data_IF_933127259820
#
_entry.id   IF_933127259820
#
_cell.length_a   1.000
_cell.length_b   1.000
_cell.length_c   1.000
_cell.angle_alpha   90.00
_cell.angle_beta   90.00
_cell.angle_gamma   90.00
#
_symmetry.space_group_name_H-M   'P 1'
#
loop_
_entity.id
_entity.type
_entity.pdbx_description
1 polymer ?
#
# COMPACT_ATOMS: atom_id res chain seq x y z
N UNK A 1 -15.69 9.42 -2.75
CA UNK A 1 -14.68 9.94 -3.50
C UNK A 1 -14.22 10.00 -4.69
N UNK A 2 -13.69 10.65 -5.25
CA UNK A 2 -14.02 10.52 -6.96
C UNK A 2 -12.46 10.27 -6.99
N UNK A 3 -12.54 9.41 -8.10
CA UNK A 3 -11.32 8.79 -8.45
C UNK A 3 -9.88 9.93 -8.10
N UNK A 4 -10.29 10.66 -8.95
CA UNK A 4 -9.15 12.05 -8.73
C UNK A 4 -8.75 12.46 -7.38
N UNK A 5 -9.52 12.80 -6.72
CA UNK A 5 -9.68 12.90 -5.46
C UNK A 5 -8.69 11.95 -4.70
N UNK A 6 -8.97 11.01 -4.73
CA UNK A 6 -8.20 9.66 -4.27
C UNK A 6 -6.54 9.87 -4.53
N UNK A 7 -6.28 9.96 -6.32
CA UNK A 7 -5.62 10.24 -6.45
C UNK A 7 -4.45 10.95 -5.72
N UNK A 8 -4.95 12.15 -5.55
CA UNK A 8 -4.19 13.73 -4.98
C UNK A 8 -3.92 13.31 -3.39
N UNK A 9 -4.92 12.60 -2.72
CA UNK A 9 -4.58 12.18 -1.18
C UNK A 9 -3.38 11.28 -1.34
N UNK A 10 -3.51 10.30 -2.15
CA UNK A 10 -2.59 9.17 -2.46
C UNK A 10 -1.03 9.64 -3.13
N UNK A 11 -1.50 10.02 -3.51
CA UNK A 11 0.31 10.79 -3.99
C UNK A 11 1.00 11.75 -3.10
N UNK A 12 0.36 12.42 -1.91
CA UNK A 12 0.72 13.23 -1.10
C UNK A 12 1.15 12.37 -0.17
N UNK A 13 0.22 11.57 0.18
CA UNK A 13 0.91 10.23 0.98
C UNK A 13 2.12 9.54 0.75
N UNK A 14 2.51 8.96 -0.25
CA UNK A 14 3.53 8.22 -1.21
C UNK A 14 4.61 9.53 -1.02
N UNK A 15 4.72 10.61 -1.23
CA UNK A 15 5.59 11.79 -1.10
C UNK A 15 5.53 12.09 0.49
N UNK A 16 4.89 12.28 1.24
CA UNK A 16 5.05 12.22 2.68
C UNK A 16 5.54 11.37 3.38
N UNK A 17 5.30 9.88 3.03
CA UNK A 17 6.43 8.06 3.48
C UNK A 17 7.83 8.54 2.42
N UNK A 18 7.45 8.98 1.45
CA UNK A 18 8.64 9.28 0.62
C UNK A 18 9.71 9.62 1.00
N UNK A 19 9.35 11.17 1.76
CA UNK A 19 10.27 11.97 1.97
C UNK A 19 10.59 11.39 3.76
N UNK A 20 9.97 11.21 4.26
CA UNK A 20 10.15 10.67 5.88
C UNK A 20 11.48 8.98 5.19
N UNK A 21 10.80 8.60 4.86
CA UNK A 21 11.99 7.24 4.25
C UNK A 21 13.25 8.25 3.70
N UNK A 22 13.32 9.53 2.77
CA UNK A 22 14.50 9.95 2.38
C UNK A 22 15.63 10.39 3.31
N UNK A 23 14.49 11.54 4.42
CA UNK A 23 15.17 11.62 5.73
C UNK A 23 15.78 10.78 6.75
N UNK A 24 15.19 9.66 6.96
CA UNK A 24 15.82 8.61 7.87
C UNK A 24 17.27 8.31 8.10
N UNK A 25 18.01 8.16 6.89
CA UNK A 25 19.51 7.67 7.08
C UNK A 25 20.30 9.06 7.63
N UNK A 26 19.29 10.35 7.40
CA UNK A 26 20.34 11.29 7.73
C UNK A 26 19.99 11.58 9.13
N UNK A 27 19.14 11.07 10.07
CA UNK A 27 18.68 11.10 11.19
C UNK A 27 19.45 9.64 12.18
N UNK A 28 19.78 8.94 11.46
CA UNK A 28 20.60 7.98 12.24
C UNK A 28 21.67 7.46 11.21
N UNK A 29 22.64 7.98 11.51
CA UNK A 29 23.61 7.96 10.74
C UNK A 29 24.70 6.53 11.64
N UNK A 30 24.58 5.93 10.41
CA UNK A 30 25.68 4.17 11.09
C UNK A 30 24.52 2.74 11.49
N UNK A 31 23.20 3.12 11.32
CA UNK A 31 22.27 2.66 11.28
C UNK A 31 21.78 1.55 9.77
N UNK A 32 21.79 0.57 9.79
CA UNK A 32 20.89 -0.29 8.69
C UNK A 32 19.68 -0.21 8.55
N UNK A 33 18.82 1.21 8.74
CA UNK A 33 17.18 0.81 8.82
C UNK A 33 16.49 0.83 7.28
N UNK A 34 17.14 1.05 6.73
CA UNK A 34 16.35 0.72 5.66
C UNK A 34 17.11 -0.09 4.73
N UNK A 35 16.61 -0.95 3.67
CA UNK A 35 17.25 -2.04 2.76
C UNK A 35 17.92 -1.76 1.26
N UNK A 36 18.86 -2.27 1.40
CA UNK A 36 19.78 -1.47 0.12
C UNK A 36 18.68 -1.17 -1.34
N UNK A 37 16.92 -1.87 -1.49
CA UNK A 37 16.63 -1.93 -2.78
C UNK A 37 15.06 -1.43 -1.73
N UNK A 38 15.24 -0.52 -0.71
CA UNK A 38 13.93 -0.07 -0.36
C UNK A 38 13.04 0.42 -1.05
N UNK A 39 13.54 1.23 -2.16
CA UNK A 39 12.52 2.29 -3.15
C UNK A 39 12.38 0.94 -3.91
N UNK A 40 12.27 -0.28 -4.43
CA UNK A 40 11.75 -0.87 -5.30
C UNK A 40 10.70 -1.21 -4.61
N UNK A 41 10.76 -1.95 -3.23
CA UNK A 41 10.03 -2.45 -2.30
C UNK A 41 8.60 -1.42 -2.38
N UNK A 42 8.70 0.09 -1.90
CA UNK A 42 8.28 1.22 -1.84
C UNK A 42 7.40 1.12 -2.93
N UNK A 43 7.71 1.65 -4.30
CA UNK A 43 7.45 1.46 -5.49
C UNK A 43 6.22 0.48 -6.14
N UNK A 44 6.74 -0.93 -5.70
CA UNK A 44 5.82 -1.89 -5.56
C UNK A 44 4.66 -2.18 -4.84
N UNK A 45 4.99 -1.89 -3.45
CA UNK A 45 3.71 -1.68 -2.63
C UNK A 45 2.72 -0.28 -3.03
N UNK A 46 3.09 0.74 -3.46
CA UNK A 46 2.42 2.07 -4.02
C UNK A 46 1.91 1.33 -5.27
N UNK A 47 2.24 0.83 -6.17
CA UNK A 47 1.95 0.21 -7.50
C UNK A 47 0.96 -0.61 -7.20
N UNK A 48 0.61 -1.40 -5.96
CA UNK A 48 0.18 -2.97 -6.34
C UNK A 48 -1.55 -2.18 -5.19
N UNK A 49 -1.49 -1.05 -4.19
CA UNK A 49 -2.24 -0.17 -3.73
C UNK A 49 -3.23 0.29 -4.74
N UNK A 50 -2.72 1.01 -5.19
CA UNK A 50 -3.19 2.13 -6.69
C UNK A 50 -3.91 0.79 -7.45
N UNK A 51 -3.71 0.62 -7.90
CA UNK A 51 -4.36 -1.09 -8.55
C UNK A 51 -5.65 -1.52 -7.97
N UNK A 52 -5.40 -2.46 -6.28
CA UNK A 52 -6.35 -2.20 -6.01
C UNK A 52 -7.16 -1.64 -5.39
N UNK A 53 -7.24 -0.53 -5.15
CA UNK A 53 -8.02 0.46 -4.72
C UNK A 53 -9.16 0.44 -6.15
N UNK A 54 -8.35 1.16 -7.33
CA UNK A 54 -9.13 0.96 -8.69
C UNK A 54 -10.16 -0.26 -8.93
N UNK A 55 -9.62 -1.03 -8.86
CA UNK A 55 -10.36 -2.53 -8.50
C UNK A 55 -11.21 -2.15 -7.97
N UNK A 56 -11.43 -1.55 -6.42
CA UNK A 56 -12.79 -1.73 -5.16
C UNK A 56 -13.28 -0.60 -5.58
N UNK A 57 -12.89 0.49 -6.57
CA UNK A 57 -13.66 1.46 -6.71
C UNK A 57 -14.52 1.14 -7.80
N UNK A 58 -14.25 0.88 -8.72
CA UNK A 58 -14.56 -0.19 -10.09
C UNK A 58 -16.00 -0.71 -9.19
N UNK A 59 -15.98 -2.24 -8.62
CA UNK A 59 -17.11 -2.73 -7.86
C UNK A 59 -17.72 -1.59 -7.05
N UNK A 60 -17.38 -0.87 -6.12
CA UNK A 60 -18.20 0.61 -5.60
C UNK A 60 -19.29 0.70 -6.24
N UNK A 61 -18.94 1.02 -7.43
CA UNK A 61 -19.39 2.21 -8.73
C UNK A 61 -20.81 1.22 -9.07
N UNK A 62 -20.50 0.26 -9.46
CA UNK A 62 -21.76 -0.79 -9.66
C UNK A 62 -23.02 -1.13 -8.75
N UNK A 63 -22.72 -1.69 -7.58
CA UNK A 63 -24.18 -1.97 -6.49
C UNK A 63 -23.27 -1.76 -5.48
N UNK A 64 -23.99 -1.79 -4.07
CA UNK A 64 -23.47 -1.34 -2.66
C UNK A 64 -23.16 -2.71 -2.37
N UNK A 65 -23.74 -4.13 -2.43
CA UNK A 65 -23.51 -5.47 -1.92
C UNK A 65 -22.02 -6.20 -2.88
N UNK A 66 -22.02 -5.62 -4.12
CA UNK A 66 -21.19 -6.07 -4.65
C UNK A 66 -19.59 -5.33 -4.36
N UNK A 67 -19.64 -4.25 -4.19
CA UNK A 67 -19.35 -2.84 -3.43
C UNK A 67 -18.16 -3.64 -2.18
N UNK A 68 -18.46 -4.14 -1.43
CA UNK A 68 -18.04 -4.77 0.08
C UNK A 68 -16.94 -6.39 -0.60
N UNK A 69 -17.66 -6.82 -1.63
CA UNK A 69 -17.02 -8.19 -2.33
C UNK A 69 -15.78 -7.80 -3.18
N UNK A 70 -16.11 -6.41 -3.44
CA UNK A 70 -15.08 -6.38 -4.57
C UNK A 70 -13.68 -5.20 -3.82
N UNK A 71 -14.36 -4.68 -2.46
CA UNK A 71 -13.18 -3.92 -1.62
C UNK A 71 -12.35 -5.35 -0.86
N UNK A 72 -13.62 -6.70 -0.37
CA UNK A 72 -12.27 -7.70 -0.22
C UNK A 72 -11.88 -8.45 -1.03
N UNK A 73 -12.17 -8.62 -1.92
CA UNK A 73 -11.42 -9.05 -3.25
C UNK A 73 -10.15 -8.14 -3.59
N UNK A 74 -10.48 -7.15 -3.71
CA UNK A 74 -9.17 -5.88 -3.98
C UNK A 74 -7.71 -6.11 -2.70
N UNK A 75 -8.42 -6.60 -1.31
CA UNK A 75 -7.74 -6.60 -0.55
C UNK A 75 -6.68 -7.96 -0.66
N UNK A 76 -6.86 -8.64 -0.65
CA UNK A 76 -7.53 -10.43 -1.07
C UNK A 76 -6.07 -10.24 -2.15
N UNK A 77 -6.37 -9.69 -3.20
CA UNK A 77 -5.32 -9.65 -4.99
C UNK A 77 -3.88 -9.04 -4.15
N UNK A 78 -4.21 -7.80 -3.20
CA UNK A 78 -2.91 -6.87 -2.81
C UNK A 78 -1.80 -8.03 -2.15
N UNK A 79 -3.03 -8.62 -1.08
CA UNK A 79 -2.18 -9.56 -0.09
C UNK A 79 -1.10 -10.55 -1.18
N UNK A 80 -1.88 -11.31 -1.68
CA UNK A 80 -1.26 -12.61 -2.57
C UNK A 80 -0.18 -11.62 -3.32
N UNK A 81 -0.02 -10.77 -4.52
CA UNK A 81 0.97 -10.16 -4.94
C UNK A 81 1.90 -9.29 -4.12
N UNK A 82 1.30 -9.26 -2.81
CA UNK A 82 2.78 -8.48 -1.46
C UNK A 82 3.34 -10.01 -1.22
N UNK A 83 2.70 -11.15 -1.01
CA UNK A 83 3.34 -12.36 -0.36
C UNK A 83 4.04 -12.70 -1.40
N UNK A 84 3.73 -13.59 -2.83
CA UNK A 84 4.77 -13.40 -3.82
C UNK A 84 5.85 -12.34 -4.27
N UNK A 85 5.53 -11.16 -3.55
CA UNK A 85 7.04 -10.25 -3.83
C UNK A 85 7.89 -10.82 -2.83
N UNK A 86 7.25 -10.54 -1.13
CA UNK A 86 8.14 -10.80 -0.46
C UNK A 86 8.93 -12.19 -0.39
N UNK A 87 8.72 -13.44 -1.03
CA UNK A 87 8.78 -14.75 -1.52
C UNK A 87 9.90 -14.75 -2.26
N UNK A 88 9.59 -14.12 -3.05
CA UNK A 88 10.71 -14.23 -4.27
C UNK A 88 11.90 -13.02 -3.90
N UNK A 89 12.10 -12.03 -3.17
CA UNK A 89 12.85 -11.16 -3.00
C UNK A 89 13.34 -11.87 -1.56
N UNK A 90 12.64 -12.12 -1.03
CA UNK A 90 13.45 -13.11 0.43
C UNK A 90 14.46 -14.39 -0.20
N UNK A 91 14.03 -15.04 -0.99
CA UNK A 91 15.19 -16.11 -1.62
C UNK A 91 15.67 -15.37 -2.68
N UNK A 92 16.06 -14.22 -3.34
CA UNK A 92 17.34 -14.13 -4.10
C UNK A 92 18.22 -13.02 -3.59
N UNK A 93 17.65 -12.42 -1.78
CA UNK A 93 18.62 -11.15 -1.16
C UNK A 93 19.57 -12.00 -0.02
N UNK A 94 20.74 -11.81 -0.39
CA UNK A 94 21.01 -12.18 1.15
C UNK A 94 21.49 -11.23 1.93
N UNK A 95 20.62 -10.37 2.39
CA UNK A 95 20.60 -9.25 3.10
C UNK A 95 19.48 -9.25 4.44
N UNK A 96 19.96 -8.68 5.74
CA UNK A 96 19.55 -8.98 6.58
C UNK A 96 17.83 -8.97 6.44
N UNK A 97 17.46 -10.67 6.74
CA UNK A 97 15.60 -10.96 6.30
C UNK A 97 14.90 -9.53 7.84
N UNK A 98 15.25 -9.93 8.91
CA UNK A 98 14.88 -8.83 10.14
C UNK A 98 14.42 -7.26 9.50
N UNK A 99 15.65 -6.99 8.68
CA UNK A 99 15.12 -5.67 8.37
C UNK A 99 14.62 -5.48 7.16
N UNK A 100 14.72 -6.27 6.55
CA UNK A 100 13.69 -6.47 5.28
C UNK A 100 11.89 -6.20 5.62
N UNK A 101 11.98 -7.58 6.61
CA UNK A 101 10.69 -7.83 6.86
C UNK A 101 9.91 -6.53 7.59
N UNK A 102 10.88 -5.83 8.25
CA UNK A 102 10.12 -4.43 8.94
C UNK A 102 9.79 -3.42 8.28
N UNK A 103 10.64 -3.37 7.32
CA UNK A 103 10.83 -2.56 6.14
C UNK A 103 9.18 -2.65 5.19
N UNK A 104 9.10 -4.18 4.69
CA UNK A 104 8.01 -4.61 4.08
C UNK A 104 6.67 -4.07 4.81
N UNK A 105 6.44 -4.77 6.15
CA UNK A 105 5.21 -4.40 6.84
C UNK A 105 5.21 -3.48 6.88
N UNK A 106 5.87 -2.83 7.74
CA UNK A 106 5.35 -1.35 7.78
C UNK A 106 5.19 -0.74 6.85
N UNK A 107 6.18 -0.70 5.43
CA UNK A 107 5.13 -0.14 4.68
C UNK A 107 4.11 -0.48 3.87
N UNK A 108 3.59 -1.85 3.65
CA UNK A 108 2.38 -2.80 3.64
C UNK A 108 1.23 -2.25 4.51
N UNK A 109 1.75 -2.42 5.43
CA UNK A 109 0.64 -1.33 6.45
C UNK A 109 0.19 -0.19 6.88
N UNK A 110 0.66 0.64 6.47
CA UNK A 110 0.62 2.25 5.68
C UNK A 110 0.12 2.39 4.78
N UNK A 111 0.23 1.73 4.20
CA UNK A 111 -0.65 1.54 2.58
C UNK A 111 -1.85 1.05 2.72
N UNK A 112 -1.81 -0.18 3.50
CA UNK A 112 -3.46 -0.93 3.80
C UNK A 112 -3.95 0.18 4.69
N UNK A 113 -3.61 0.75 5.89
CA UNK A 113 -5.04 1.39 6.32
C UNK A 113 -5.23 2.37 5.58
N UNK A 114 -4.42 3.12 5.02
CA UNK A 114 -4.29 4.51 4.06
C UNK A 114 -5.31 4.05 3.16
N UNK A 115 -5.49 2.88 2.56
CA UNK A 115 -6.49 2.42 1.24
C UNK A 115 -7.43 2.19 1.73
N UNK A 116 -7.70 0.95 2.56
CA UNK A 116 -8.87 0.59 3.67
C UNK A 116 -9.92 1.98 4.33
N UNK A 117 -9.09 2.75 5.15
CA UNK A 117 -9.47 4.19 5.46
C UNK A 117 -10.55 4.73 4.18
N UNK A 118 -9.90 4.93 2.99
CA UNK A 118 -10.38 5.43 2.09
C UNK A 118 -11.88 4.74 1.02
N UNK A 119 -11.64 3.48 1.15
CA UNK A 119 -12.82 2.47 0.68
C UNK A 119 -13.69 2.25 1.33
N UNK A 120 -13.34 2.78 2.98
CA UNK A 120 -14.20 2.58 3.98
C UNK A 120 -15.44 3.82 3.86
N UNK A 121 -14.60 4.97 3.73
CA UNK A 121 -15.29 6.31 4.06
C UNK A 121 -15.69 6.45 2.53
N UNK A 122 -15.59 5.63 1.33
CA UNK A 122 -16.90 5.57 0.08
C UNK A 122 -18.13 4.79 0.10
N UNK A 123 -17.80 3.83 0.87
CA UNK A 123 -18.73 2.88 1.68
C UNK A 123 -19.87 3.34 2.23
N UNK A 124 -19.15 3.82 2.96
CA UNK A 124 -19.88 5.07 4.31
C UNK A 124 -21.15 6.11 3.62
N UNK A 125 -20.19 6.31 2.64
CA UNK A 125 -21.17 7.45 1.73
C UNK A 125 -22.17 7.10 0.92
N UNK A 126 -21.87 5.72 0.18
CA UNK A 126 -22.76 5.21 -0.29
C UNK A 126 -24.05 4.48 0.23
N UNK A 127 -23.95 4.06 1.28
CA UNK A 127 -24.66 3.58 2.71
C UNK A 127 -25.74 4.24 2.71
N UNK A 128 -25.18 5.89 3.45
CA UNK A 128 -26.13 7.22 3.30
C UNK A 128 -26.78 7.77 2.57
N UNK A 129 -26.43 7.67 0.62
CA UNK A 129 -27.55 8.03 0.13
C UNK A 129 -28.61 6.57 -0.01
#
# INVERSE_FOLDING_TARGET
>A
MSLTRFTFYYLAFCAVLGGIAYALPSLFPGQLILVPKFWLVFCFLAGITYIAYGVADLGLKRNPDVGVMAIMGSIALKMIFAMAFVLIYSLKSKENGFVFVLNFFSLYLLFSLFEIYCLLRNLRHQNKK
#
